data_IF_807958866720
#
_entry.id   IF_807958866720
#
_cell.length_a   1.000
_cell.length_b   1.000
_cell.length_c   1.000
_cell.angle_alpha   90.00
_cell.angle_beta   90.00
_cell.angle_gamma   90.00
#
_symmetry.space_group_name_H-M   'P 1'
#
loop_
_entity.id
_entity.type
_entity.pdbx_description
1 polymer ?
#
# COMPACT_ATOMS: atom_id res chain seq x y z
N UNK A 1 -13.90 8.93 -15.60
CA UNK A 1 -14.45 10.09 -16.17
C UNK A 1 -14.80 9.31 -18.10
N UNK A 2 -14.71 9.79 -19.25
CA UNK A 2 -15.23 9.20 -20.15
C UNK A 2 -14.31 9.88 -21.18
N UNK A 3 -13.59 8.86 -21.97
CA UNK A 3 -12.62 8.70 -22.83
C UNK A 3 -12.84 9.87 -23.96
N UNK A 4 -11.54 10.29 -24.37
CA UNK A 4 -11.33 11.53 -25.42
C UNK A 4 -10.18 11.25 -26.23
N UNK A 5 -10.21 12.00 -27.22
CA UNK A 5 -9.16 11.93 -28.16
C UNK A 5 -9.89 12.26 -29.81
N UNK A 6 -9.25 11.78 -30.39
CA UNK A 6 -9.73 12.22 -32.01
C UNK A 6 -9.77 11.16 -33.33
N UNK A 7 -10.67 11.31 -34.08
CA UNK A 7 -10.76 10.12 -35.26
C UNK A 7 -10.18 11.04 -36.18
N UNK A 8 -9.42 10.46 -37.43
CA UNK A 8 -8.71 10.21 -38.13
C UNK A 8 -8.84 9.95 -39.66
N UNK A 9 -9.47 10.17 -40.74
CA UNK A 9 -9.45 9.67 -42.23
C UNK A 9 -8.30 10.58 -42.99
N UNK A 10 -7.95 9.79 -43.43
CA UNK A 10 -6.59 9.65 -44.53
C UNK A 10 -7.14 9.79 -45.93
N UNK A 11 -6.46 10.80 -47.33
CA UNK A 11 -6.59 10.74 -48.21
C UNK A 11 -8.37 10.73 -48.95
N UNK A 12 -8.97 12.00 -48.09
CA UNK A 12 -10.02 13.25 -48.28
C UNK A 12 -10.21 13.87 -49.69
N UNK A 13 -10.56 13.39 -50.74
CA UNK A 13 -10.71 14.18 -51.80
C UNK A 13 -11.71 15.61 -51.42
N UNK A 14 -11.29 16.65 -51.44
CA UNK A 14 -12.21 18.08 -51.64
C UNK A 14 -12.04 18.39 -49.99
N UNK A 15 -12.98 19.49 -49.07
CA UNK A 15 -13.13 19.92 -48.28
C UNK A 15 -14.42 19.65 -47.49
N UNK A 16 -14.70 17.93 -47.62
CA UNK A 16 -15.79 17.81 -46.33
C UNK A 16 -15.91 18.40 -45.26
N UNK A 17 -16.95 18.69 -44.51
CA UNK A 17 -17.37 19.34 -43.10
C UNK A 17 -18.11 18.01 -42.54
N UNK A 18 -17.22 17.37 -41.34
CA UNK A 18 -18.02 16.88 -40.33
C UNK A 18 -18.35 17.75 -39.12
N UNK A 19 -19.87 17.45 -38.90
CA UNK A 19 -20.25 18.28 -37.76
C UNK A 19 -19.77 17.98 -36.18
N UNK A 20 -20.15 19.14 -35.41
CA UNK A 20 -19.93 18.40 -33.62
C UNK A 20 -21.35 17.82 -33.48
N UNK A 21 -21.37 16.63 -32.57
CA UNK A 21 -22.89 15.85 -32.62
C UNK A 21 -22.81 14.59 -33.54
N UNK A 22 -21.83 14.70 -34.17
CA UNK A 22 -22.15 13.65 -35.18
C UNK A 22 -21.70 11.54 -34.21
N UNK A 23 -22.20 10.74 -34.51
CA UNK A 23 -22.26 9.87 -33.68
C UNK A 23 -21.20 8.89 -34.35
N UNK A 24 -20.33 8.35 -34.04
CA UNK A 24 -19.12 7.71 -33.88
C UNK A 24 -18.96 6.20 -33.91
N UNK A 25 -19.58 4.85 -34.13
CA UNK A 25 -19.45 3.57 -33.42
C UNK A 25 -18.20 2.97 -34.04
N UNK A 26 -17.76 1.74 -33.01
CA UNK A 26 -16.82 1.18 -33.04
C UNK A 26 -17.25 -0.17 -33.20
N UNK A 27 -16.41 -1.45 -33.65
CA UNK A 27 -16.81 -2.67 -33.88
C UNK A 27 -17.95 -3.28 -32.73
N UNK A 28 -17.37 -2.96 -31.36
CA UNK A 28 -17.70 -3.58 -29.93
C UNK A 28 -19.15 -2.84 -29.50
N UNK A 29 -19.53 -1.89 -30.10
CA UNK A 29 -20.92 -1.57 -30.14
C UNK A 29 -20.37 0.03 -29.24
N UNK A 30 -19.41 0.53 -29.20
CA UNK A 30 -18.91 1.50 -28.05
C UNK A 30 -19.38 2.85 -28.96
N UNK A 31 -19.72 3.61 -28.44
CA UNK A 31 -20.49 4.97 -29.35
C UNK A 31 -19.83 6.12 -28.61
N UNK A 32 -19.40 6.50 -29.48
CA UNK A 32 -18.72 7.96 -29.46
C UNK A 32 -19.38 9.05 -30.55
N UNK A 33 -19.25 10.62 -29.74
CA UNK A 33 -19.47 11.69 -30.61
C UNK A 33 -18.82 12.98 -30.45
N UNK A 34 -18.91 13.25 -31.79
CA UNK A 34 -17.57 14.32 -32.27
C UNK A 34 -18.15 15.53 -31.63
N UNK A 35 -16.99 16.23 -30.91
CA UNK A 35 -17.06 17.31 -29.94
C UNK A 35 -17.03 18.80 -30.88
N UNK A 36 -16.73 18.77 -32.05
CA UNK A 36 -16.22 20.40 -32.85
C UNK A 36 -16.62 19.66 -33.89
N UNK A 37 -17.03 20.60 -34.64
CA UNK A 37 -17.20 20.51 -36.22
C UNK A 37 -15.65 20.87 -36.73
N UNK A 38 -15.24 19.99 -37.45
CA UNK A 38 -13.96 20.27 -38.13
C UNK A 38 -14.01 19.87 -39.65
N UNK A 39 -13.61 20.64 -40.64
CA UNK A 39 -13.55 20.55 -42.11
C UNK A 39 -12.40 20.07 -42.88
N UNK A 40 -12.26 19.69 -43.47
CA UNK A 40 -11.07 18.30 -44.19
C UNK A 40 -10.22 19.48 -44.41
N UNK A 41 -9.10 19.35 -44.74
CA UNK A 41 -7.49 19.95 -45.00
C UNK A 41 -6.50 19.43 -44.91
N UNK A 42 -6.22 19.41 -46.70
CA UNK A 42 -4.59 18.68 -46.90
C UNK A 42 -4.49 17.28 -46.98
N UNK A 43 -5.70 16.97 -47.42
CA UNK A 43 -6.09 15.40 -47.93
C UNK A 43 -6.35 14.37 -46.37
N UNK A 44 -6.62 15.56 -44.71
CA UNK A 44 -6.65 14.58 -43.87
C UNK A 44 -7.59 15.30 -43.31
N UNK A 45 -8.41 14.58 -42.16
CA UNK A 45 -9.61 15.17 -41.42
C UNK A 45 -9.54 14.69 -40.39
N UNK A 46 -9.46 15.23 -38.93
CA UNK A 46 -8.92 14.71 -37.81
C UNK A 46 -9.95 15.86 -37.12
N UNK A 47 -10.97 14.90 -36.47
CA UNK A 47 -11.85 15.57 -35.96
C UNK A 47 -11.77 14.68 -33.67
N UNK A 48 -12.00 16.11 -32.81
CA UNK A 48 -12.30 15.00 -31.85
C UNK A 48 -13.06 14.93 -30.92
N UNK A 49 -13.57 13.82 -30.81
CA UNK A 49 -14.56 13.09 -29.71
C UNK A 49 -14.06 12.60 -28.37
N UNK A 50 -15.45 12.07 -28.02
CA UNK A 50 -15.76 11.69 -26.36
C UNK A 50 -16.39 10.51 -27.13
N UNK A 51 -16.17 9.70 -25.67
CA UNK A 51 -16.78 8.16 -25.36
C UNK A 51 -18.38 8.90 -24.81
N UNK A 52 -19.15 8.58 -25.68
CA UNK A 52 -20.85 8.81 -24.75
C UNK A 52 -20.83 7.68 -23.40
N UNK A 53 -20.43 7.00 -23.34
CA UNK A 53 -19.97 6.18 -21.91
C UNK A 53 -18.97 6.56 -21.32
N UNK A 54 -19.24 7.15 -20.28
CA UNK A 54 -17.63 7.07 -19.42
C UNK A 54 -16.91 5.84 -18.76
N UNK A 55 -15.92 5.36 -18.58
CA UNK A 55 -15.38 4.32 -18.33
C UNK A 55 -14.44 3.82 -19.01
N UNK A 56 -13.13 3.08 -18.73
CA UNK A 56 -12.16 2.57 -19.40
C UNK A 56 -12.62 2.18 -20.70
N UNK A 57 -13.82 1.27 -20.95
CA UNK A 57 -14.29 1.03 -22.09
C UNK A 57 -13.95 1.76 -23.49
N UNK A 58 -14.32 3.27 -23.12
CA UNK A 58 -14.33 4.18 -24.38
C UNK A 58 -12.46 4.13 -24.65
N UNK A 59 -11.41 4.09 -24.08
CA UNK A 59 -10.32 4.00 -24.34
C UNK A 59 -9.91 3.32 -25.93
N UNK A 60 -9.59 3.75 -26.98
CA UNK A 60 -9.02 2.96 -28.29
C UNK A 60 -7.98 3.61 -28.61
N UNK A 61 -7.31 2.79 -28.68
CA UNK A 61 -5.76 2.47 -29.46
C UNK A 61 -5.69 3.41 -30.60
N UNK A 62 -4.55 3.78 -31.14
CA UNK A 62 -4.51 4.18 -32.67
C UNK A 62 -4.40 3.30 -33.50
N UNK A 63 -5.19 3.58 -34.92
CA UNK A 63 -5.69 2.95 -35.93
C UNK A 63 -6.74 1.81 -35.43
N UNK A 64 -7.56 1.82 -34.62
CA UNK A 64 -9.09 0.94 -34.52
C UNK A 64 -10.02 1.71 -35.36
N UNK A 65 -10.33 0.84 -35.80
CA UNK A 65 -11.54 1.14 -36.93
C UNK A 65 -12.96 2.01 -36.40
N UNK A 66 -13.17 3.54 -36.88
CA UNK A 66 -14.45 3.74 -36.10
C UNK A 66 -15.17 4.15 -37.37
N UNK A 67 -16.62 3.49 -37.00
CA UNK A 67 -17.54 3.80 -38.16
C UNK A 67 -18.75 5.22 -38.12
N UNK A 68 -18.79 5.84 -38.84
CA UNK A 68 -20.20 6.76 -39.19
C UNK A 68 -21.36 6.33 -38.72
N UNK A 69 -22.08 6.87 -37.79
CA UNK A 69 -23.52 5.80 -37.13
C UNK A 69 -24.07 6.91 -38.64
N UNK A 70 -24.20 8.30 -38.89
CA UNK A 70 -24.87 8.42 -40.40
C UNK A 70 -24.31 8.86 -41.07
N UNK A 71 -23.98 8.63 -42.27
CA UNK A 71 -23.25 8.61 -43.50
C UNK A 71 -23.38 10.41 -44.09
N UNK A 72 -21.70 10.94 -44.07
CA UNK A 72 -22.15 12.28 -44.55
C UNK A 72 -21.29 12.23 -45.81
N UNK A 73 -21.88 13.05 -46.67
CA UNK A 73 -21.34 13.20 -47.53
C UNK A 73 -19.59 13.66 -48.40
N UNK A 74 -19.32 12.59 -48.96
CA UNK A 74 -18.32 12.91 -49.19
C UNK A 74 -16.70 12.70 -47.81
N UNK A 75 -17.11 12.42 -47.55
CA UNK A 75 -16.33 11.61 -45.65
C UNK A 75 -16.95 10.05 -46.08
N UNK A 76 -16.01 9.02 -46.23
CA UNK A 76 -15.96 7.61 -46.00
C UNK A 76 -16.62 6.92 -44.64
N UNK A 77 -17.00 6.08 -44.57
CA UNK A 77 -17.88 6.07 -43.42
C UNK A 77 -17.32 5.19 -41.97
N UNK A 78 -15.47 4.78 -42.84
CA UNK A 78 -14.46 4.37 -41.36
C UNK A 78 -13.39 5.76 -42.09
N UNK A 79 -13.24 5.75 -40.42
CA UNK A 79 -12.01 6.62 -39.80
C UNK A 79 -11.52 5.80 -38.87
N UNK A 80 -10.64 6.19 -38.36
CA UNK A 80 -9.09 5.34 -37.80
C UNK A 80 -9.28 6.27 -36.48
N UNK A 81 -9.61 5.63 -35.33
CA UNK A 81 -9.00 6.34 -33.84
C UNK A 81 -7.70 6.86 -33.54
N UNK A 82 -6.89 7.93 -33.24
CA UNK A 82 -5.65 8.86 -32.96
C UNK A 82 -5.47 8.80 -31.97
N UNK A 83 -5.73 8.11 -31.10
CA UNK A 83 -5.33 7.55 -29.50
C UNK A 83 -7.00 7.82 -28.52
N UNK A 84 -7.60 7.46 -28.45
CA UNK A 84 -8.91 7.75 -27.38
C UNK A 84 -9.03 7.67 -25.65
N UNK A 85 -8.38 8.62 -25.16
CA UNK A 85 -7.95 8.21 -23.76
C UNK A 85 -8.62 8.75 -22.77
N UNK A 86 -8.11 8.63 -21.60
CA UNK A 86 -9.06 9.02 -20.31
C UNK A 86 -10.17 8.68 -19.53
N UNK A 87 -10.82 7.14 -20.53
CA UNK A 87 -11.71 6.71 -19.90
C UNK A 87 -10.70 5.72 -18.42
N UNK A 88 -11.69 6.11 -17.40
CA UNK A 88 -11.29 5.45 -16.31
C UNK A 88 -12.67 4.98 -15.95
N UNK A 89 -13.22 3.58 -15.24
CA UNK A 89 -13.99 3.47 -14.47
C UNK A 89 -14.22 4.09 -13.70
N UNK A 90 -15.60 4.18 -13.12
CA UNK A 90 -16.20 4.45 -11.51
C UNK A 90 -15.66 3.76 -10.37
N UNK A 91 -15.00 4.75 -9.51
CA UNK A 91 -14.81 3.47 -8.70
C UNK A 91 -15.95 2.78 -8.00
N UNK A 92 -15.66 1.67 -7.81
CA UNK A 92 -16.27 0.45 -7.06
C UNK A 92 -17.13 1.11 -6.07
N UNK A 93 -18.56 0.62 -5.74
CA UNK A 93 -19.12 1.69 -4.46
C UNK A 93 -18.88 1.01 -3.11
N UNK A 94 -17.99 -0.20 -3.31
CA UNK A 94 -17.35 -1.23 -1.79
C UNK A 94 -16.10 -0.62 -1.86
N UNK A 95 -15.23 -0.04 -2.70
CA UNK A 95 -13.87 0.72 -2.56
C UNK A 95 -14.56 1.99 -2.13
N UNK A 96 -15.28 2.42 -3.09
CA UNK A 96 -15.48 3.94 -2.15
C UNK A 96 -15.66 4.06 -1.06
N UNK A 97 -17.15 3.11 -0.46
CA UNK A 97 -17.86 2.79 1.14
C UNK A 97 -16.02 2.47 2.37
N UNK A 98 -15.49 1.98 1.77
CA UNK A 98 -14.49 1.37 2.44
C UNK A 98 -13.11 2.31 2.83
N UNK A 99 -12.89 3.51 1.53
CA UNK A 99 -12.28 4.84 2.17
C UNK A 99 -13.42 5.76 2.82
N UNK A 100 -14.27 6.12 2.82
CA UNK A 100 -15.38 6.48 2.97
C UNK A 100 -15.41 6.31 4.62
N UNK A 101 -15.71 5.32 4.98
CA UNK A 101 -16.09 4.84 6.02
C UNK A 101 -14.49 5.29 7.00
N UNK A 102 -13.08 4.50 6.24
CA UNK A 102 -12.22 4.56 6.64
C UNK A 102 -11.86 6.51 7.09
N UNK A 103 -12.02 7.86 6.39
CA UNK A 103 -12.20 8.78 6.55
C UNK A 103 -13.26 9.29 7.41
N UNK A 104 -14.46 9.02 7.05
CA UNK A 104 -15.84 8.89 8.39
C UNK A 104 -15.29 8.53 10.34
N UNK A 105 -14.78 7.31 9.85
CA UNK A 105 -14.10 6.85 11.44
C UNK A 105 -12.78 7.96 11.57
N UNK A 106 -11.90 8.43 10.98
CA UNK A 106 -10.74 8.80 11.22
C UNK A 106 -10.87 10.38 10.78
N UNK A 107 -11.73 11.86 11.38
CA UNK A 107 -11.38 12.69 10.97
C UNK A 107 -10.02 13.51 11.43
N UNK A 108 -9.27 13.73 11.07
CA UNK A 108 -7.77 14.52 11.91
C UNK A 108 -7.96 15.44 12.39
N UNK A 109 -7.73 15.19 13.84
CA UNK A 109 -8.19 16.62 14.88
C UNK A 109 -6.82 17.14 15.06
N UNK A 110 -5.97 17.07 14.27
CA UNK A 110 -4.70 18.54 14.40
C UNK A 110 -3.92 17.99 15.51
N UNK A 111 -3.68 16.69 15.85
CA UNK A 111 -2.82 16.21 17.40
C UNK A 111 -3.43 15.39 18.15
N UNK A 112 -4.29 14.33 17.62
CA UNK A 112 -5.08 13.34 18.37
C UNK A 112 -3.82 12.54 18.64
N UNK A 113 -3.42 11.28 19.27
CA UNK A 113 -2.45 10.65 19.08
C UNK A 113 -2.58 9.64 17.96
N UNK A 114 -4.03 8.84 17.17
CA UNK A 114 -3.63 8.59 16.00
C UNK A 114 -2.85 9.19 15.28
N UNK A 115 -3.39 10.33 15.03
CA UNK A 115 -2.86 11.39 13.78
C UNK A 115 -1.49 11.27 13.48
N UNK A 116 -0.52 11.19 14.67
CA UNK A 116 0.99 10.99 14.74
C UNK A 116 1.33 10.05 13.95
N UNK A 117 0.51 8.91 14.78
CA UNK A 117 0.61 7.11 14.12
C UNK A 117 0.41 7.07 12.71
N UNK A 118 -0.66 7.79 11.88
CA UNK A 118 -1.03 7.93 10.29
C UNK A 118 0.09 8.53 9.65
N UNK A 119 0.75 9.63 10.33
CA UNK A 119 1.55 10.76 9.91
C UNK A 119 3.25 9.92 9.51
N UNK A 120 3.42 9.43 10.74
CA UNK A 120 4.55 8.59 10.49
C UNK A 120 4.43 7.25 9.89
N UNK A 121 3.70 6.89 9.64
CA UNK A 121 3.04 5.66 8.37
C UNK A 121 3.15 6.10 6.98
N UNK A 122 3.06 7.37 6.87
CA UNK A 122 2.99 8.40 5.39
C UNK A 122 4.26 7.58 4.94
N UNK A 123 5.77 7.76 5.87
CA UNK A 123 6.89 7.30 5.28
C UNK A 123 7.24 6.33 4.69
N UNK A 124 7.58 5.91 3.60
CA UNK A 124 8.08 4.91 3.25
C UNK A 124 9.19 4.28 3.87
N UNK A 125 8.40 2.59 4.33
CA UNK A 125 9.49 2.24 4.96
C UNK A 125 9.02 2.26 6.97
N UNK A 126 8.04 3.34 6.99
CA UNK A 126 7.76 3.03 8.16
C UNK A 126 6.29 1.68 8.36
N UNK A 127 6.57 1.04 8.75
CA UNK A 127 5.57 -0.67 8.86
C UNK A 127 4.86 0.05 10.19
N UNK A 128 5.12 0.66 11.36
CA UNK A 128 4.47 0.51 12.58
C UNK A 128 5.17 2.00 13.39
N UNK A 129 4.12 2.26 14.22
CA UNK A 129 4.66 3.69 15.11
C UNK A 129 3.30 3.85 16.28
N UNK A 130 4.04 4.52 16.78
CA UNK A 130 3.50 4.61 18.48
C UNK A 130 3.50 5.70 19.20
N UNK A 131 2.45 6.53 19.59
CA UNK A 131 2.09 7.60 20.22
C UNK A 131 2.86 7.66 22.04
N UNK A 132 3.81 8.55 22.29
CA UNK A 132 3.83 8.12 23.87
C UNK A 132 3.42 10.19 24.38
N UNK A 133 2.38 10.00 25.10
CA UNK A 133 2.14 11.08 25.62
C UNK A 133 3.01 11.80 26.67
N UNK A 134 3.64 12.68 26.79
CA UNK A 134 4.43 13.77 27.94
C UNK A 134 5.72 12.98 27.75
N UNK A 135 6.03 12.29 26.90
CA UNK A 135 7.37 11.48 26.77
C UNK A 135 8.64 11.81 27.45
N UNK A 136 8.70 13.33 27.39
CA UNK A 136 9.57 14.03 28.09
C UNK A 136 8.99 15.44 28.97
N UNK A 137 7.85 14.90 29.60
CA UNK A 137 7.73 16.01 30.43
C UNK A 137 6.12 16.65 30.10
N UNK A 138 5.26 17.10 31.16
CA UNK A 138 3.74 18.01 30.35
C UNK A 138 4.03 19.07 29.03
N UNK A 139 2.83 18.30 28.21
CA UNK A 139 3.25 19.35 27.11
C UNK A 139 4.03 18.13 25.37
N UNK A 140 4.76 17.79 26.34
CA UNK A 140 5.25 16.68 24.88
C UNK A 140 4.91 15.58 24.18
N UNK A 141 5.26 15.42 23.13
CA UNK A 141 4.72 14.05 21.98
C UNK A 141 5.98 13.25 21.71
N UNK A 142 5.78 12.17 22.27
CA UNK A 142 6.94 11.01 21.29
C UNK A 142 6.52 10.69 20.27
N UNK A 143 6.94 10.04 19.35
CA UNK A 143 6.26 9.64 18.40
C UNK A 143 7.47 8.12 17.88
N UNK A 144 7.52 6.89 18.45
CA UNK A 144 8.21 5.85 18.37
C UNK A 144 8.17 5.41 16.72
N UNK A 145 9.11 5.28 16.12
CA UNK A 145 8.45 4.76 14.62
C UNK A 145 9.25 2.89 14.86
N UNK A 146 9.35 2.13 14.00
CA UNK A 146 9.42 0.81 13.35
C UNK A 146 9.36 0.38 12.51
N UNK A 147 10.03 -0.45 11.45
CA UNK A 147 10.19 -1.13 10.34
C UNK A 147 9.20 -2.69 10.73
N UNK A 148 8.83 -2.85 9.08
CA UNK A 148 8.54 -4.26 9.19
C UNK A 148 9.62 -5.17 9.01
N UNK A 149 10.75 -5.33 9.77
CA UNK A 149 11.90 -5.87 9.67
C UNK A 149 11.58 -6.21 10.67
N UNK A 150 11.53 -7.92 10.61
CA UNK A 150 11.46 -8.72 11.61
C UNK A 150 12.71 -9.27 12.76
N UNK A 151 13.54 -8.77 12.17
CA UNK A 151 15.12 -9.20 12.66
C UNK A 151 15.69 -7.51 13.40
N UNK A 152 15.25 -6.57 12.36
CA UNK A 152 15.81 -5.25 12.89
C UNK A 152 14.86 -3.65 13.02
N UNK A 153 13.54 -4.55 14.05
CA UNK A 153 12.51 -3.31 13.72
C UNK A 153 12.74 -1.78 13.87
N UNK A 154 14.34 -1.49 14.50
CA UNK A 154 14.81 -0.09 14.67
C UNK A 154 15.23 0.48 13.27
N UNK A 155 14.17 1.71 12.62
CA UNK A 155 14.27 2.24 11.50
C UNK A 155 15.63 3.29 11.95
N UNK A 156 17.23 3.11 10.85
CA UNK A 156 17.87 4.02 10.97
C UNK A 156 17.65 6.00 10.87
N UNK A 157 18.61 6.23 11.32
CA UNK A 157 18.18 7.74 11.88
C UNK A 157 17.59 8.52 10.59
N UNK A 158 18.26 8.60 9.96
CA UNK A 158 17.88 9.77 8.45
C UNK A 158 16.41 9.28 8.23
N UNK A 159 15.82 7.90 8.61
CA UNK A 159 14.49 7.48 8.26
C UNK A 159 13.55 8.54 9.29
N UNK A 160 14.38 8.18 10.78
CA UNK A 160 13.50 8.58 11.47
C UNK A 160 13.53 10.68 11.26
N UNK A 161 14.41 10.96 10.98
CA UNK A 161 14.70 12.70 10.48
C UNK A 161 13.41 12.77 9.52
N UNK A 162 13.80 11.81 8.33
CA UNK A 162 12.31 11.92 7.51
C UNK A 162 10.66 11.89 7.88
N UNK A 163 10.71 11.19 9.18
CA UNK A 163 9.47 11.17 9.56
C UNK A 163 9.41 12.22 10.88
N UNK A 164 10.32 12.43 11.06
CA UNK A 164 10.24 14.04 11.83
C UNK A 164 9.89 15.36 11.18
N UNK A 165 10.57 15.32 9.84
CA UNK A 165 10.56 16.89 8.73
C UNK A 165 8.82 16.62 8.57
N UNK A 166 8.00 15.23 8.32
CA UNK A 166 7.29 15.46 8.04
C UNK A 166 6.02 15.17 9.01
N UNK A 167 6.25 15.15 10.14
CA UNK A 167 4.98 15.65 11.36
C UNK A 167 5.28 17.11 11.67
N UNK A 168 6.44 17.53 11.81
CA UNK A 168 6.73 18.93 12.41
C UNK A 168 5.68 20.16 11.57
N UNK A 169 5.45 19.86 10.70
CA UNK A 169 4.30 20.93 9.96
C UNK A 169 2.66 21.01 9.95
N UNK A 170 2.66 19.40 10.99
CA UNK A 170 1.38 18.76 10.67
C UNK A 170 1.13 19.27 12.27
N UNK A 171 2.15 18.93 13.20
CA UNK A 171 2.03 19.03 14.51
C UNK A 171 1.38 20.67 15.02
N UNK A 172 0.42 20.64 16.31
CA UNK A 172 0.02 21.87 16.61
C UNK A 172 0.96 22.51 17.07
N UNK A 173 1.01 24.06 17.03
CA UNK A 173 2.03 24.65 17.10
C UNK A 173 2.17 24.79 18.84
N UNK A 174 0.94 24.64 19.68
CA UNK A 174 0.67 24.43 21.19
C UNK A 174 1.07 23.16 21.65
N UNK A 175 1.89 22.24 21.38
CA UNK A 175 2.77 21.11 22.02
C UNK A 175 4.15 21.35 22.37
N UNK A 176 4.01 21.56 23.53
CA UNK A 176 5.70 21.74 23.68
C UNK A 176 6.37 20.50 23.30
N UNK A 177 7.11 20.12 22.63
CA UNK A 177 8.27 19.32 21.67
C UNK A 177 8.22 17.87 21.30
N UNK A 178 8.02 17.62 19.96
CA UNK A 178 7.89 16.57 19.61
C UNK A 178 9.48 16.25 19.37
N UNK A 179 9.54 14.83 19.69
CA UNK A 179 10.16 13.94 19.73
C UNK A 179 10.06 12.53 18.84
N UNK A 180 10.61 12.39 17.65
CA UNK A 180 10.74 11.42 16.96
C UNK A 180 11.93 10.48 16.76
N UNK A 181 12.17 9.31 17.36
CA UNK A 181 12.76 8.61 17.67
C UNK A 181 12.34 7.01 17.33
N UNK A 182 13.37 6.38 17.01
CA UNK A 182 13.27 4.67 16.42
C UNK A 182 13.11 3.60 18.08
N UNK A 183 12.31 2.50 17.64
CA UNK A 183 12.09 1.51 18.46
C UNK A 183 13.36 1.15 19.02
N UNK A 184 13.79 0.67 20.49
CA UNK A 184 14.53 -0.03 21.28
C UNK A 184 14.40 -1.05 20.84
N UNK A 185 15.58 -1.73 20.33
CA UNK A 185 15.39 -3.51 20.37
C UNK A 185 15.83 -4.34 21.54
N UNK A 186 14.93 -5.06 22.44
CA UNK A 186 15.00 -5.82 23.59
C UNK A 186 15.02 -7.12 22.52
N UNK A 187 16.86 -7.88 22.88
CA UNK A 187 17.27 -8.49 22.20
C UNK A 187 16.80 -9.70 23.60
N UNK A 188 15.55 -11.22 23.29
CA UNK A 188 15.45 -12.01 23.69
C UNK A 188 16.49 -13.44 23.88
N UNK A 189 17.46 -13.39 23.92
CA UNK A 189 18.24 -14.66 23.52
C UNK A 189 17.43 -16.08 24.35
N UNK A 190 17.50 -17.49 23.67
CA UNK A 190 17.04 -18.43 23.46
C UNK A 190 17.60 -19.39 23.71
N UNK A 191 16.79 -20.85 24.49
CA UNK A 191 17.60 -22.04 24.53
C UNK A 191 16.90 -22.95 24.30
N UNK A 192 16.75 -23.69 22.90
CA UNK A 192 15.89 -24.52 22.56
C UNK A 192 16.61 -25.81 21.97
N UNK A 193 16.16 -26.91 22.79
CA UNK A 193 16.03 -28.44 22.62
C UNK A 193 15.36 -29.02 21.69
N UNK A 194 15.69 -29.60 19.93
CA UNK A 194 14.78 -29.60 19.59
C UNK A 194 14.63 -31.61 19.11
N UNK A 195 13.72 -32.07 19.15
CA UNK A 195 14.14 -33.52 19.36
C UNK A 195 14.57 -34.26 18.08
N UNK A 196 13.95 -33.67 16.21
CA UNK A 196 14.99 -33.56 15.36
C UNK A 196 15.60 -32.29 15.37
N UNK A 197 16.85 -32.56 15.32
CA UNK A 197 18.17 -31.00 15.32
C UNK A 197 18.36 -30.88 13.82
N UNK A 198 18.15 -30.52 12.40
CA UNK A 198 18.32 -30.11 11.27
C UNK A 198 18.81 -28.67 11.25
N UNK A 199 19.21 -27.96 10.29
CA UNK A 199 19.44 -27.29 9.63
C UNK A 199 18.77 -26.14 8.99
N UNK A 200 17.57 -27.37 8.70
CA UNK A 200 16.16 -27.07 8.36
C UNK A 200 15.44 -26.56 8.97
N UNK A 201 15.26 -27.37 10.08
CA UNK A 201 14.15 -27.08 11.16
C UNK A 201 14.43 -25.87 12.15
N UNK A 202 15.79 -25.68 12.53
CA UNK A 202 16.27 -24.44 13.17
C UNK A 202 16.23 -23.24 12.38
N UNK A 203 16.09 -23.02 11.30
CA UNK A 203 16.19 -22.05 10.25
C UNK A 203 14.23 -22.10 9.82
N UNK A 204 13.69 -23.00 9.87
CA UNK A 204 12.17 -22.85 10.51
C UNK A 204 11.67 -22.60 11.34
N UNK A 205 12.52 -22.70 12.88
CA UNK A 205 11.93 -22.30 13.99
C UNK A 205 12.04 -20.73 14.20
N UNK A 206 13.61 -20.44 13.79
CA UNK A 206 14.04 -19.11 13.61
C UNK A 206 13.18 -18.10 12.85
N UNK A 207 12.83 -18.33 11.54
CA UNK A 207 11.57 -17.39 10.56
C UNK A 207 10.28 -17.63 11.81
N UNK A 208 9.62 -18.66 11.97
CA UNK A 208 8.69 -18.37 12.43
C UNK A 208 8.67 -17.24 14.16
N UNK A 209 9.85 -17.51 15.06
CA UNK A 209 9.96 -16.66 15.97
C UNK A 209 9.90 -15.56 15.51
N UNK A 210 10.88 -14.79 14.55
CA UNK A 210 11.37 -14.00 13.89
C UNK A 210 9.72 -13.15 13.71
N UNK A 211 8.61 -14.17 13.02
CA UNK A 211 7.39 -13.92 12.48
C UNK A 211 6.45 -13.29 13.57
N UNK A 212 6.78 -13.95 15.01
CA UNK A 212 5.85 -13.89 16.13
C UNK A 212 6.20 -12.14 16.58
N UNK A 213 7.70 -12.13 16.97
CA UNK A 213 8.55 -10.89 17.61
C UNK A 213 7.86 -9.86 16.58
N UNK A 214 7.77 -9.92 15.41
CA UNK A 214 6.88 -8.65 14.49
C UNK A 214 5.16 -8.40 15.17
N UNK A 215 4.94 -9.72 15.15
CA UNK A 215 3.20 -9.70 15.17
C UNK A 215 2.66 -9.15 16.72
N UNK A 216 3.23 -10.05 17.68
CA UNK A 216 2.96 -10.16 19.15
C UNK A 216 4.12 -8.61 19.39
N UNK A 217 4.76 -7.90 19.33
CA UNK A 217 5.76 -7.61 20.22
C UNK A 217 5.57 -5.79 19.62
N UNK A 218 4.97 -5.33 20.87
CA UNK A 218 4.37 -3.95 21.11
C UNK A 218 4.72 -3.42 22.28
N UNK A 219 5.06 -2.07 22.59
CA UNK A 219 5.51 -1.33 23.78
C UNK A 219 4.74 -1.53 24.69
N UNK A 220 5.06 -1.70 26.02
CA UNK A 220 4.58 -1.93 27.43
C UNK A 220 3.71 -3.10 27.21
N UNK A 221 4.26 -4.38 26.32
CA UNK A 221 3.40 -5.35 25.65
C UNK A 221 4.49 -6.40 26.79
N UNK A 222 3.83 -7.71 26.86
CA UNK A 222 4.64 -8.81 26.99
C UNK A 222 4.63 -10.65 25.88
N UNK A 223 5.64 -10.77 25.92
CA UNK A 223 5.76 -11.94 25.34
C UNK A 223 5.68 -12.99 25.88
N UNK A 224 4.83 -13.61 25.91
CA UNK A 224 4.47 -14.94 26.86
C UNK A 224 5.39 -16.28 26.33
N UNK A 225 5.57 -16.76 27.22
CA UNK A 225 6.39 -18.52 26.90
C UNK A 225 5.31 -18.96 26.25
N UNK A 226 4.27 -19.42 26.24
CA UNK A 226 3.19 -20.25 25.74
C UNK A 226 3.55 -19.76 24.28
N UNK A 227 3.44 -18.23 23.65
CA UNK A 227 3.57 -18.18 22.22
C UNK A 227 4.72 -18.15 21.43
N UNK A 228 5.31 -18.27 22.29
CA UNK A 228 7.26 -18.59 21.93
C UNK A 228 7.23 -20.05 21.82
N UNK A 229 6.67 -20.86 22.76
CA UNK A 229 6.49 -22.63 22.48
C UNK A 229 5.57 -22.76 21.24
N UNK A 230 4.41 -22.04 20.91
CA UNK A 230 3.34 -22.07 20.09
C UNK A 230 4.31 -21.92 18.84
N UNK A 231 4.97 -20.90 18.35
CA UNK A 231 5.85 -20.55 17.29
C UNK A 231 6.81 -21.62 16.88
N UNK A 232 7.60 -21.93 18.02
CA UNK A 232 8.39 -23.09 17.76
C UNK A 232 7.78 -23.92 17.38
N UNK A 233 6.52 -25.12 17.92
CA UNK A 233 5.87 -25.88 17.23
C UNK A 233 5.10 -25.64 15.82
N UNK A 234 4.86 -24.41 15.24
CA UNK A 234 4.48 -24.12 14.17
C UNK A 234 5.44 -24.44 12.68
N UNK A 235 6.82 -24.31 13.08
CA UNK A 235 7.96 -24.61 12.49
C UNK A 235 7.94 -25.74 11.38
N UNK A 236 8.00 -25.79 10.43
CA UNK A 236 8.02 -27.30 9.28
C UNK A 236 8.86 -28.00 9.73
N UNK A 237 7.95 -29.47 9.92
CA UNK A 237 9.12 -30.34 10.38
C UNK A 237 9.64 -30.37 11.46
N UNK A 238 9.42 -29.91 12.53
CA UNK A 238 9.53 -29.86 14.07
C UNK A 238 8.12 -30.88 14.32
N UNK A 239 8.58 -31.51 15.52
CA UNK A 239 7.75 -32.85 15.76
C UNK A 239 7.40 -32.36 17.66
N UNK A 240 8.80 -32.37 18.21
CA UNK A 240 8.78 -31.99 19.44
C UNK A 240 9.93 -30.75 20.35
N UNK A 241 9.86 -30.10 21.13
CA UNK A 241 11.24 -29.54 21.79
C UNK A 241 10.82 -28.78 22.98
N UNK A 242 12.04 -28.48 23.76
CA UNK A 242 12.07 -27.60 24.67
C UNK A 242 12.17 -26.79 25.12
N UNK A 243 11.54 -25.69 25.71
CA UNK A 243 12.02 -24.17 25.72
C UNK A 243 12.59 -23.74 26.82
N UNK A 244 14.00 -23.76 26.85
CA UNK A 244 14.95 -23.60 28.33
C UNK A 244 14.94 -22.70 28.83
N UNK A 245 15.20 -21.55 27.62
CA UNK A 245 15.27 -19.90 27.55
C UNK A 245 14.38 -19.53 26.80
N UNK A 246 13.22 -18.15 26.66
CA UNK A 246 13.39 -17.48 28.48
C UNK A 246 12.53 -18.60 29.51
N UNK A 247 12.79 -19.14 30.79
CA UNK A 247 11.74 -19.06 31.45
C UNK A 247 10.33 -19.07 31.83
N UNK A 248 10.32 -17.77 31.78
CA UNK A 248 9.32 -16.91 32.13
C UNK A 248 8.94 -15.87 30.79
N UNK A 249 7.50 -15.48 31.11
CA UNK A 249 7.18 -13.86 30.21
C UNK A 249 8.38 -13.07 30.09
N UNK A 250 8.71 -12.46 29.09
CA UNK A 250 9.54 -11.29 28.43
C UNK A 250 8.67 -9.89 28.82
N UNK A 251 9.04 -9.17 29.59
CA UNK A 251 8.03 -7.72 29.68
C UNK A 251 8.96 -6.87 29.26
N UNK A 252 8.12 -5.99 28.04
CA UNK A 252 8.66 -5.40 27.05
C UNK A 252 8.67 -3.81 27.87
N UNK A 253 9.71 -3.00 27.76
CA UNK A 253 9.37 -1.50 28.18
C UNK A 253 8.60 -0.51 27.26
N UNK A 254 8.24 0.62 27.51
CA UNK A 254 7.73 1.29 27.27
C UNK A 254 8.07 1.90 25.63
N UNK A 255 9.43 1.58 25.36
CA UNK A 255 10.13 1.96 24.41
C UNK A 255 10.40 1.17 23.33
N UNK A 256 10.56 -0.37 24.23
CA UNK A 256 11.21 -1.34 23.49
C UNK A 256 10.14 -2.41 22.40
N UNK A 257 11.28 -3.21 21.65
CA UNK A 257 10.15 -3.97 20.43
C UNK A 257 11.06 -4.98 20.83
N UNK A 258 10.35 -6.49 20.87
CA UNK A 258 11.50 -7.64 21.35
C UNK A 258 11.79 -8.32 19.75
N UNK A 259 13.25 -8.64 20.13
CA UNK A 259 13.96 -9.05 19.16
C UNK A 259 14.83 -10.62 19.45
N UNK A 260 14.27 -11.08 18.29
CA UNK A 260 14.84 -12.60 18.53
C UNK A 260 16.74 -12.69 18.88
N UNK A 261 17.07 -13.14 20.27
CA UNK A 261 18.53 -12.87 20.30
C UNK A 261 19.41 -14.29 19.69
N UNK A 262 20.48 -14.37 20.12
CA UNK A 262 21.38 -15.49 19.47
C UNK A 262 20.32 -16.97 20.30
N UNK A 263 20.04 -17.76 19.38
CA UNK A 263 19.82 -19.01 19.43
C UNK A 263 20.77 -19.79 20.25
N UNK A 264 20.78 -20.88 21.01
CA UNK A 264 21.66 -21.74 21.77
C UNK A 264 20.43 -22.67 21.38
N UNK A 265 20.94 -23.94 20.89
CA UNK A 265 20.51 -25.23 20.37
C UNK A 265 21.16 -26.15 21.50
N UNK A 266 20.59 -26.65 22.06
CA UNK A 266 21.05 -27.64 22.91
C UNK A 266 20.24 -29.32 22.81
N UNK A 267 20.55 -30.32 23.41
CA UNK A 267 20.38 -31.43 23.06
C UNK A 267 19.05 -32.23 23.81
N UNK A 268 18.32 -32.51 22.63
CA UNK A 268 16.73 -32.62 23.31
C UNK A 268 16.97 -33.80 24.34
N UNK A 269 16.47 -33.81 25.44
CA UNK A 269 16.82 -34.83 26.34
C UNK A 269 15.13 -35.60 26.94
N UNK A 270 15.23 -36.50 26.76
CA UNK A 270 13.65 -37.42 26.95
C UNK A 270 13.82 -37.48 28.22
N UNK A 271 12.71 -37.43 29.24
CA UNK A 271 12.50 -37.79 30.62
C UNK A 271 12.79 -39.42 30.82
N UNK A 272 13.82 -39.64 31.59
CA UNK A 272 13.95 -41.23 31.88
C UNK A 272 12.54 -41.06 32.52
N UNK A 273 11.75 -42.07 32.83
CA UNK A 273 10.96 -43.03 33.59
C UNK A 273 10.62 -43.07 34.40
#
# INVERSE_FOLDING_TARGET
MAAAGYVRWDGISGTPTLPAGTQIQRDDQVTFTTTQTVKAAGGVLRVPLVADNPGAAGNTDDGIALRLGTPVSGIPSTGYADTVVGGDDIEELETWRARVMERYYWIPQGGADPDYVIWAKEIAGITRAWTLRHYKGTGTVGVMVATGDPTHPAPGDDLVQAVRNHILPLAPIAGAGLFVFAATEKVIPMTIALAKDTAEIRAAVSAELNSLMLRDGVPDGKVYLSRISEAISLATGEVAHQLRAPVADVALGSTELPVVGTITWETYTEASS
#
